data_IF_232425942808
#
_entry.id   IF_232425942808
#
_cell.length_a   1.000
_cell.length_b   1.000
_cell.length_c   1.000
_cell.angle_alpha   90.00
_cell.angle_beta   90.00
_cell.angle_gamma   90.00
#
_symmetry.space_group_name_H-M   'P 1'
#
loop_
_entity.id
_entity.type
_entity.pdbx_description
1 polymer ?
#
# COMPACT_ATOMS: atom_id res chain seq x y z
N UNK A 1 -13.47 -1.53 26.73
CA UNK A 1 -13.24 -1.56 25.31
C UNK A 1 -13.47 0.00 24.43
N UNK A 2 -12.31 0.55 24.02
CA UNK A 2 -12.28 1.26 23.13
C UNK A 2 -12.93 1.27 22.07
N UNK A 3 -13.69 2.00 21.36
CA UNK A 3 -14.44 1.67 20.20
C UNK A 3 -13.94 2.03 18.84
N UNK A 4 -13.73 1.23 18.03
CA UNK A 4 -12.67 1.02 17.01
C UNK A 4 -13.50 2.19 15.57
N UNK A 5 -13.11 3.33 15.57
CA UNK A 5 -14.07 3.72 14.41
C UNK A 5 -12.53 4.12 13.31
N UNK A 6 -13.31 3.88 12.24
CA UNK A 6 -12.51 3.63 10.73
C UNK A 6 -13.54 4.82 9.77
N UNK A 7 -12.21 5.93 9.56
CA UNK A 7 -12.82 6.40 7.93
C UNK A 7 -12.39 6.49 7.05
N UNK A 8 -12.79 6.08 6.07
CA UNK A 8 -12.18 5.48 4.73
C UNK A 8 -12.27 6.87 4.30
N UNK A 9 -11.36 7.18 3.00
CA UNK A 9 -11.08 7.82 2.31
C UNK A 9 -11.10 7.94 0.67
N UNK A 10 -11.76 7.67 -0.51
CA UNK A 10 -11.16 7.26 -1.69
C UNK A 10 -11.02 8.18 -2.53
N UNK A 11 -9.42 7.92 -3.40
CA UNK A 11 -9.07 8.89 -4.47
C UNK A 11 -9.11 8.10 -5.65
N UNK A 12 -9.74 9.06 -6.39
CA UNK A 12 -10.67 8.10 -7.60
C UNK A 12 -9.45 8.37 -9.24
N UNK A 13 -8.50 8.96 -8.75
CA UNK A 13 -7.27 8.71 -9.54
C UNK A 13 -6.70 7.42 -10.26
N UNK A 14 -6.37 7.07 -9.12
CA UNK A 14 -5.48 5.97 -8.63
C UNK A 14 -6.47 4.94 -8.12
N UNK A 15 -7.73 5.66 -7.69
CA UNK A 15 -8.74 3.82 -7.04
C UNK A 15 -8.22 3.35 -5.73
N UNK A 16 -7.55 4.67 -4.94
CA UNK A 16 -7.36 4.09 -3.79
C UNK A 16 -7.99 4.48 -2.89
N UNK A 17 -8.34 3.84 -1.69
CA UNK A 17 -8.36 4.43 -0.25
C UNK A 17 -7.20 3.85 1.01
N UNK A 18 -7.43 5.27 1.20
CA UNK A 18 -6.25 5.93 2.57
C UNK A 18 -7.89 5.54 4.13
N UNK A 19 -7.32 5.52 4.72
CA UNK A 19 -7.80 5.18 5.64
C UNK A 19 -7.30 6.25 7.32
N UNK A 20 -8.17 6.97 8.20
CA UNK A 20 -7.84 7.39 9.01
C UNK A 20 -8.39 6.11 10.66
N UNK A 21 -7.73 5.76 11.47
CA UNK A 21 -7.93 4.91 12.10
C UNK A 21 -8.30 5.45 13.89
N UNK A 22 -8.90 5.66 14.41
CA UNK A 22 -9.12 6.18 15.77
C UNK A 22 -9.92 5.21 16.44
N UNK A 23 -9.36 5.79 18.70
CA UNK A 23 -10.98 5.18 19.25
C UNK A 23 -11.93 6.31 19.50
N UNK A 24 -11.83 7.26 18.14
CA UNK A 24 -13.61 7.83 18.55
C UNK A 24 -12.50 9.21 18.17
N UNK A 25 -13.42 10.22 18.74
CA UNK A 25 -13.18 12.05 18.75
C UNK A 25 -11.99 12.18 19.92
N UNK A 26 -11.08 12.96 19.79
CA UNK A 26 -10.29 13.41 21.05
C UNK A 26 -9.27 12.46 21.55
N UNK A 27 -8.87 11.56 20.61
CA UNK A 27 -7.91 10.31 20.58
C UNK A 27 -6.53 9.97 19.92
N UNK A 28 -5.76 9.06 19.81
CA UNK A 28 -5.00 8.83 18.83
C UNK A 28 -5.55 8.20 17.86
N UNK A 29 -4.61 8.40 16.73
CA UNK A 29 -4.98 7.75 15.64
C UNK A 29 -3.65 7.49 14.39
N UNK A 30 -4.26 6.27 13.78
CA UNK A 30 -3.20 5.97 12.37
C UNK A 30 -4.07 6.41 10.88
N UNK A 31 -3.12 6.71 10.14
CA UNK A 31 -2.99 7.20 8.96
C UNK A 31 -2.45 5.66 8.45
N UNK A 32 -3.24 5.06 7.19
CA UNK A 32 -2.85 4.20 6.57
C UNK A 32 -3.19 4.98 5.02
N UNK A 33 -1.90 4.25 4.18
CA UNK A 33 -1.89 4.21 2.76
C UNK A 33 -2.23 5.57 2.43
N UNK A 34 -1.28 6.79 2.54
CA UNK A 34 -2.00 7.98 2.70
C UNK A 34 -1.51 8.55 0.46
N UNK A 35 -2.22 8.81 -0.02
CA UNK A 35 -1.96 9.55 -1.62
C UNK A 35 -1.99 10.56 -1.44
N UNK A 36 -1.03 10.99 -2.46
CA UNK A 36 -0.41 12.61 -2.92
C UNK A 36 -1.02 12.64 -4.09
N UNK A 37 -1.70 13.81 -4.55
CA UNK A 37 -2.52 13.71 -5.79
C UNK A 37 -0.86 14.34 -6.55
N UNK A 38 -0.77 13.75 -8.03
CA UNK A 38 0.01 13.91 -8.67
C UNK A 38 -0.76 13.93 -10.63
N UNK A 39 -0.12 15.17 -10.90
CA UNK A 39 -0.43 15.16 -12.48
C UNK A 39 0.60 14.49 -13.49
N UNK A 40 0.47 13.00 -13.70
CA UNK A 40 1.91 12.90 -14.62
C UNK A 40 1.95 13.68 -15.68
N UNK A 41 1.06 14.26 -16.53
CA UNK A 41 1.84 15.26 -17.60
C UNK A 41 2.66 15.98 -17.47
N UNK A 42 2.38 16.78 -16.10
CA UNK A 42 2.89 18.40 -15.57
C UNK A 42 4.09 17.97 -14.83
N UNK A 43 4.40 17.08 -13.98
CA UNK A 43 4.96 16.16 -13.28
C UNK A 43 4.77 17.48 -12.06
N UNK A 44 3.63 17.56 -12.00
CA UNK A 44 3.16 18.41 -10.21
C UNK A 44 2.63 17.46 -9.41
N UNK A 45 2.53 17.84 -8.49
CA UNK A 45 1.86 17.56 -7.33
C UNK A 45 1.13 18.30 -6.37
N UNK A 46 -0.11 17.81 -6.04
CA UNK A 46 -0.49 18.43 -4.87
C UNK A 46 -1.05 17.87 -3.53
N UNK A 47 -1.81 18.72 -2.98
CA UNK A 47 -2.02 17.72 -1.54
C UNK A 47 -3.44 17.86 -1.37
N UNK A 48 -4.26 18.37 -2.45
CA UNK A 48 -5.61 18.25 -2.49
C UNK A 48 -6.59 17.10 -1.33
N UNK A 49 -6.10 15.74 -2.05
CA UNK A 49 -6.36 14.91 -0.96
C UNK A 49 -6.01 14.90 0.90
N UNK A 50 -4.58 14.99 0.93
CA UNK A 50 -4.39 14.62 1.78
C UNK A 50 -4.87 15.86 2.77
N UNK A 51 -5.10 16.99 2.20
CA UNK A 51 -5.42 17.93 3.15
C UNK A 51 -7.24 17.64 3.30
N UNK A 52 -7.65 16.83 2.99
CA UNK A 52 -9.07 16.46 3.42
C UNK A 52 -8.66 15.58 4.28
N UNK A 53 -7.82 14.26 4.41
CA UNK A 53 -7.22 13.51 5.63
C UNK A 53 -6.60 14.40 7.02
N UNK A 54 -5.90 15.64 7.27
CA UNK A 54 -5.92 16.55 7.57
C UNK A 54 -6.91 17.05 8.18
N UNK A 55 -7.83 17.54 7.82
CA UNK A 55 -9.59 18.53 8.05
C UNK A 55 -9.64 17.34 8.89
N UNK A 56 -10.35 16.32 8.62
CA UNK A 56 -10.97 15.35 9.33
C UNK A 56 -10.35 15.59 10.95
N UNK A 57 -8.88 15.35 10.52
CA UNK A 57 -7.66 15.08 11.76
C UNK A 57 -8.35 15.89 12.69
N UNK A 58 -8.12 17.22 12.20
CA UNK A 58 -8.65 18.48 13.22
C UNK A 58 -10.16 18.66 13.68
N UNK A 59 -11.35 18.38 12.97
CA UNK A 59 -12.51 18.23 13.27
C UNK A 59 -13.18 17.54 14.06
N UNK A 60 -11.89 16.25 14.24
CA UNK A 60 -12.48 15.23 14.93
C UNK A 60 -11.29 15.21 16.48
N UNK A 61 -10.52 16.19 16.42
CA UNK A 61 -9.05 16.58 17.39
C UNK A 61 -8.30 15.32 17.63
N UNK A 62 -7.61 14.73 16.59
CA UNK A 62 -6.88 13.83 16.41
C UNK A 62 -5.88 13.87 16.95
N UNK A 63 -4.94 12.88 17.47
CA UNK A 63 -3.40 12.69 17.58
C UNK A 63 -2.97 11.85 16.84
N UNK A 64 -2.08 12.28 15.79
CA UNK A 64 -1.80 11.16 14.96
C UNK A 64 -0.25 10.37 15.55
N UNK A 65 0.00 9.30 16.07
CA UNK A 65 0.69 8.58 16.80
C UNK A 65 1.26 8.09 15.01
N UNK A 66 0.59 7.34 13.99
CA UNK A 66 1.37 6.78 13.22
C UNK A 66 0.81 7.12 11.60
N UNK A 67 1.82 6.91 11.06
CA UNK A 67 1.30 7.05 9.41
C UNK A 67 1.63 6.03 8.89
N UNK A 68 0.89 4.72 8.11
CA UNK A 68 1.15 3.44 8.04
C UNK A 68 1.50 3.01 6.82
N UNK A 69 2.49 2.26 6.07
CA UNK A 69 2.37 1.99 4.73
C UNK A 69 2.65 0.62 4.65
N UNK A 70 1.14 -0.03 3.86
CA UNK A 70 1.42 -1.63 3.72
C UNK A 70 2.72 -2.11 2.97
N UNK A 71 2.98 -0.64 1.66
CA UNK A 71 4.14 -1.40 1.11
C UNK A 71 4.70 -0.01 0.00
N UNK A 72 5.84 -0.09 -0.84
CA UNK A 72 5.83 1.04 -1.67
C UNK A 72 4.97 0.81 -2.87
N UNK A 73 3.90 1.31 -3.07
CA UNK A 73 2.84 1.83 -3.41
C UNK A 73 3.54 2.14 -5.01
N UNK A 74 3.04 1.70 -6.17
CA UNK A 74 3.48 1.57 -7.38
C UNK A 74 2.44 2.10 -8.64
N UNK A 75 1.12 2.49 -7.96
CA UNK A 75 0.00 3.27 -9.05
C UNK A 75 -0.04 4.85 -7.99
N UNK A 76 0.24 4.88 -7.04
CA UNK A 76 0.22 6.04 -6.55
C UNK A 76 1.37 6.76 -5.36
N UNK A 77 1.35 8.06 -5.73
CA UNK A 77 2.31 8.90 -4.93
C UNK A 77 2.01 8.64 -3.40
N UNK A 78 2.98 8.58 -2.23
CA UNK A 78 2.68 8.41 -0.95
C UNK A 78 2.42 10.08 -0.75
N UNK A 79 1.85 10.12 0.11
CA UNK A 79 1.76 11.58 1.25
C UNK A 79 2.16 11.43 2.41
N UNK A 80 2.79 10.09 2.50
CA UNK A 80 3.32 10.10 4.56
C UNK A 80 4.22 11.40 4.88
N UNK A 81 4.82 11.80 4.08
CA UNK A 81 6.01 13.14 4.68
C UNK A 81 5.14 14.13 4.68
N UNK A 82 4.21 14.48 3.50
CA UNK A 82 3.36 15.88 3.72
C UNK A 82 2.76 15.74 5.09
N UNK A 83 2.00 14.64 5.52
CA UNK A 83 1.06 14.65 6.62
C UNK A 83 1.59 14.39 8.20
N UNK A 84 3.04 13.84 7.74
CA UNK A 84 4.02 14.12 8.63
C UNK A 84 4.24 15.51 9.44
N UNK A 85 4.64 16.17 8.27
CA UNK A 85 5.07 17.35 8.60
C UNK A 85 3.45 18.57 9.14
N UNK A 86 3.01 18.05 8.74
CA UNK A 86 1.22 18.89 8.56
C UNK A 86 0.74 18.01 10.51
N UNK A 87 0.61 17.20 10.97
CA UNK A 87 -0.15 16.43 11.83
C UNK A 87 0.57 15.70 12.68
N UNK A 88 2.15 15.69 12.21
CA UNK A 88 3.21 14.51 13.10
C UNK A 88 2.35 13.16 13.06
N UNK A 89 2.98 12.78 13.99
CA UNK A 89 3.41 11.14 13.71
C UNK A 89 4.43 10.30 13.42
N UNK A 90 4.68 9.01 13.39
CA UNK A 90 5.68 8.17 12.55
C UNK A 90 5.34 7.49 11.75
N UNK A 91 6.53 7.20 10.57
CA UNK A 91 6.16 6.74 9.59
C UNK A 91 6.31 5.28 9.56
N UNK A 92 5.65 4.29 9.62
CA UNK A 92 6.06 2.94 9.48
C UNK A 92 5.88 1.87 8.49
N UNK A 93 6.84 1.26 7.88
CA UNK A 93 6.54 0.44 7.10
C UNK A 93 7.21 -0.93 7.39
N UNK A 94 7.11 -2.31 6.64
CA UNK A 94 7.78 -3.43 6.39
C UNK A 94 9.29 -3.65 6.63
N UNK A 95 9.59 -4.08 7.23
CA UNK A 95 11.36 -4.06 7.57
C UNK A 95 11.91 -4.20 6.39
N UNK A 96 11.18 -4.99 5.30
CA UNK A 96 11.12 -5.87 3.90
C UNK A 96 11.77 -4.98 2.91
N UNK A 97 11.24 -3.27 2.92
CA UNK A 97 11.39 -1.99 2.25
C UNK A 97 12.85 -2.12 2.06
N UNK A 98 13.61 -2.38 2.98
CA UNK A 98 15.11 -2.47 2.56
C UNK A 98 16.05 -3.30 1.17
N UNK A 99 14.54 -4.42 0.93
CA UNK A 99 14.81 -4.99 -0.26
C UNK A 99 14.73 -4.38 -1.66
N UNK A 100 13.43 -3.48 -1.31
CA UNK A 100 12.74 -2.52 -2.32
C UNK A 100 13.56 -1.77 -2.85
N UNK A 101 14.43 -0.72 -1.63
CA UNK A 101 15.08 -0.07 -2.03
C UNK A 101 16.33 -0.16 -2.03
N UNK A 102 17.23 -1.76 -2.54
CA UNK A 102 18.50 -2.07 -2.95
C UNK A 102 18.24 -2.10 -5.05
N UNK A 103 16.62 -2.69 -4.81
CA UNK A 103 16.63 -3.18 -6.22
C UNK A 103 15.96 -1.62 -7.01
N UNK A 104 15.32 -0.50 -6.30
CA UNK A 104 15.25 0.49 -7.32
C UNK A 104 16.26 1.20 -6.95
N UNK A 105 17.06 1.26 -6.05
CA UNK A 105 18.49 2.11 -6.14
C UNK A 105 19.39 1.71 -7.58
N UNK A 106 19.74 0.50 -7.61
CA UNK A 106 20.03 -0.02 -8.78
C UNK A 106 19.58 0.69 -10.20
N UNK A 107 18.19 0.26 -10.11
CA UNK A 107 17.50 0.50 -11.48
C UNK A 107 17.21 1.61 -11.88
N UNK A 108 17.05 2.66 -10.64
CA UNK A 108 17.00 4.31 -11.28
C UNK A 108 18.38 4.57 -10.59
N UNK A 109 19.42 4.68 -10.90
CA UNK A 109 20.67 4.85 -11.01
C UNK A 109 20.73 6.05 -9.42
N UNK A 110 20.47 5.58 -8.43
CA UNK A 110 19.77 6.46 -7.17
C UNK A 110 21.05 7.23 -6.75
N UNK A 111 21.25 8.46 -5.82
CA UNK A 111 22.43 8.89 -5.52
C UNK A 111 23.37 7.81 -4.38
N UNK A 112 24.79 8.26 -4.54
CA UNK A 112 25.47 7.35 -4.17
C UNK A 112 24.70 7.10 -2.58
N UNK A 113 24.85 8.26 -1.73
CA UNK A 113 24.19 8.30 -0.31
C UNK A 113 23.31 8.14 0.09
N UNK A 114 22.46 7.76 -1.14
CA UNK A 114 20.54 7.19 -0.84
C UNK A 114 20.71 5.06 0.02
N UNK A 115 20.67 5.83 1.48
CA UNK A 115 20.56 4.42 2.09
C UNK A 115 19.42 3.71 1.66
N UNK A 116 19.74 2.11 2.16
CA UNK A 116 18.93 1.09 1.55
C UNK A 116 19.11 0.29 3.00
N UNK A 117 18.50 0.77 4.05
CA UNK A 117 18.61 0.60 4.88
C UNK A 117 17.10 1.07 5.75
N UNK A 118 16.47 1.57 5.23
CA UNK A 118 15.03 1.93 5.76
C UNK A 118 15.31 3.02 6.32
N UNK A 119 16.19 3.86 6.60
CA UNK A 119 16.37 5.72 7.64
C UNK A 119 15.41 6.12 6.86
N UNK A 120 14.54 6.00 6.34
CA UNK A 120 13.67 7.07 5.61
C UNK A 120 12.36 7.17 6.61
N UNK A 121 12.02 5.65 6.69
CA UNK A 121 11.02 5.72 8.00
C UNK A 121 11.23 5.67 9.21
N UNK A 122 10.45 6.13 10.15
CA UNK A 122 11.03 6.35 11.85
C UNK A 122 10.77 4.64 12.32
N UNK A 123 10.16 4.01 11.79
CA UNK A 123 10.11 2.47 12.28
C UNK A 123 9.60 1.50 10.97
N UNK A 124 10.63 0.59 11.12
CA UNK A 124 10.48 -1.22 10.17
C UNK A 124 9.94 -2.25 11.05
N UNK A 125 8.57 -2.00 10.46
CA UNK A 125 8.34 -3.30 11.54
C UNK A 125 8.53 -4.45 10.95
N UNK A 126 8.46 -5.65 11.81
CA UNK A 126 8.56 -7.03 11.73
C UNK A 126 7.50 -7.76 11.86
N UNK A 127 7.57 -8.97 11.25
CA UNK A 127 6.26 -10.02 11.22
C UNK A 127 5.83 -10.42 12.67
N UNK A 128 4.38 -9.97 12.92
CA UNK A 128 3.75 -10.67 14.13
C UNK A 128 4.31 -9.15 15.72
N UNK A 129 4.24 -8.00 14.92
CA UNK A 129 4.96 -6.74 15.73
C UNK A 129 3.68 -6.79 16.39
N UNK A 130 3.94 -6.09 17.94
CA UNK A 130 2.74 -5.68 18.56
C UNK A 130 3.16 -4.29 18.92
N UNK A 131 2.09 -2.99 18.38
CA UNK A 131 2.11 -1.78 18.58
C UNK A 131 0.81 -1.24 19.13
N UNK A 132 1.03 -0.02 19.56
CA UNK A 132 -0.30 0.80 19.82
C UNK A 132 -0.75 1.93 18.95
N UNK A 133 -1.92 2.30 18.64
CA UNK A 133 -2.46 3.72 18.79
C UNK A 133 -3.36 3.92 19.71
N UNK A 134 -2.48 4.66 20.36
CA UNK A 134 -3.55 4.95 22.06
C UNK A 134 -4.04 3.86 22.58
N UNK A 135 -5.20 3.58 23.03
CA UNK A 135 -5.59 2.16 23.42
C UNK A 135 -5.71 1.64 22.63
N UNK A 136 -5.81 1.52 20.74
CA UNK A 136 -5.96 0.60 20.76
C UNK A 136 -4.71 -0.50 20.43
N UNK A 137 -4.53 -1.67 19.95
CA UNK A 137 -4.43 -2.65 20.18
C UNK A 137 -4.16 -2.57 18.60
N UNK A 138 -2.99 -3.45 17.64
CA UNK A 138 -2.31 -3.37 16.93
C UNK A 138 -1.60 -4.49 16.43
N UNK A 139 -1.40 -5.30 15.58
CA UNK A 139 -0.31 -6.32 14.91
C UNK A 139 -0.35 -6.09 13.42
N UNK A 140 1.28 -6.29 13.24
CA UNK A 140 1.95 -6.43 11.82
C UNK A 140 1.60 -7.88 11.19
N UNK A 141 1.22 -8.15 10.32
CA UNK A 141 0.97 -9.71 9.17
C UNK A 141 1.77 -9.18 7.96
N UNK A 142 2.93 -10.06 8.45
CA UNK A 142 3.79 -10.17 7.23
C UNK A 142 3.00 -10.67 5.74
N UNK A 143 2.79 -10.54 5.09
CA UNK A 143 1.75 -10.41 3.56
C UNK A 143 2.51 -10.29 1.90
N UNK A 144 4.09 -10.52 2.30
CA UNK A 144 4.63 -10.57 1.16
C UNK A 144 3.80 -11.42 -0.23
N UNK A 145 4.98 -11.07 -1.45
CA UNK A 145 3.79 -11.68 -2.46
C UNK A 145 3.94 -10.40 -4.18
N UNK A 146 2.88 -9.91 -4.10
CA UNK A 146 2.97 -8.36 -4.26
C UNK A 146 4.01 -7.60 -4.63
N UNK A 147 4.94 -7.42 -3.55
CA UNK A 147 6.47 -7.14 -3.30
C UNK A 147 6.92 -7.89 -1.83
N UNK A 148 7.73 -8.15 -2.10
CA UNK A 148 8.83 -8.58 -1.34
C UNK A 148 8.24 -7.73 0.06
N UNK A 149 7.92 -6.22 0.22
CA UNK A 149 7.74 -6.08 1.80
C UNK A 149 6.41 -5.63 2.08
N UNK A 150 5.41 -6.01 1.86
CA UNK A 150 3.95 -6.16 1.84
C UNK A 150 3.88 -6.46 3.47
N UNK A 151 2.90 -6.03 4.41
CA UNK A 151 2.11 -5.86 5.77
C UNK A 151 0.99 -5.45 5.11
N UNK A 152 -0.16 -5.95 6.50
CA UNK A 152 -1.08 -6.08 6.60
C UNK A 152 -1.25 -5.72 7.77
N UNK A 153 -1.82 -4.53 8.44
CA UNK A 153 -2.07 -4.18 10.26
C UNK A 153 -3.49 -4.80 10.29
N UNK A 154 -3.49 -5.64 11.31
CA UNK A 154 -4.78 -5.96 12.10
C UNK A 154 -4.71 -4.71 13.49
N UNK A 155 -6.01 -4.12 13.64
CA UNK A 155 -5.78 -3.21 14.08
C UNK A 155 -7.39 -3.63 14.90
N UNK A 156 -7.74 -4.35 16.41
CA UNK A 156 -8.94 -5.13 16.53
C UNK A 156 -9.00 -5.90 16.03
N UNK A 157 -10.19 -5.94 15.55
CA UNK A 157 -11.57 -6.92 14.71
C UNK A 157 -10.82 -6.43 12.87
N UNK A 158 -10.22 -5.46 13.00
CA UNK A 158 -10.22 -4.99 11.46
C UNK A 158 -8.93 -5.36 10.84
N UNK A 159 -8.52 -5.62 9.51
CA UNK A 159 -7.21 -5.62 9.09
C UNK A 159 -7.32 -4.84 7.53
N UNK A 160 -6.33 -4.09 6.95
CA UNK A 160 -5.88 -3.63 6.45
C UNK A 160 -4.92 -3.71 5.34
N UNK A 161 -5.26 -4.45 4.61
CA UNK A 161 -4.57 -5.81 3.76
C UNK A 161 -3.88 -5.13 2.35
N UNK A 162 -3.47 -3.57 2.28
CA UNK A 162 -2.25 -3.86 1.07
C UNK A 162 -3.26 -4.28 0.21
N UNK A 163 -2.23 -4.07 -0.37
CA UNK A 163 -2.40 -5.34 -2.39
C UNK A 163 -2.24 -6.82 -2.21
N UNK A 164 -2.78 -7.11 -1.30
CA UNK A 164 -3.12 -9.13 -0.85
C UNK A 164 -4.53 -9.63 -1.63
N UNK A 165 -5.54 -8.85 -1.48
CA UNK A 165 -6.51 -9.11 -1.78
C UNK A 165 -7.30 -7.90 -2.24
N UNK A 166 -8.29 -7.94 -3.19
CA UNK A 166 -9.27 -7.15 -3.42
C UNK A 166 -10.46 -7.86 -3.30
N UNK A 167 -11.72 -6.88 -3.97
CA UNK A 167 -13.28 -7.23 -3.65
C UNK A 167 -13.09 -8.47 -4.01
N UNK A 168 -14.11 -9.00 -3.39
CA UNK A 168 -14.17 -10.78 -4.42
C UNK A 168 -14.59 -10.68 -5.65
N UNK A 169 -15.17 -10.40 -6.37
CA UNK A 169 -15.51 -10.13 -7.36
C UNK A 169 -14.17 -9.29 -8.57
N UNK A 170 -13.30 -8.53 -8.12
CA UNK A 170 -11.85 -8.02 -8.20
C UNK A 170 -10.62 -9.45 -8.73
N UNK A 171 -10.54 -10.43 -7.33
CA UNK A 171 -10.08 -11.09 -6.92
C UNK A 171 -8.36 -10.30 -6.09
N UNK A 172 -7.55 -10.63 -6.58
CA UNK A 172 -6.10 -10.80 -5.95
C UNK A 172 -5.00 -9.83 -7.02
N UNK A 173 -4.30 -9.09 -6.17
CA UNK A 173 -3.14 -8.12 -6.61
C UNK A 173 -2.04 -9.05 -7.47
N UNK A 174 -1.36 -8.32 -8.39
CA UNK A 174 -0.60 -8.68 -10.06
C UNK A 174 0.89 -9.06 -8.74
N UNK A 175 1.79 -10.08 -9.62
CA UNK A 175 2.65 -10.38 -8.51
C UNK A 175 3.84 -10.34 -9.27
N UNK A 176 4.08 -9.77 -10.42
CA UNK A 176 5.15 -9.47 -11.60
C UNK A 176 5.93 -7.93 -10.85
N UNK A 177 5.65 -7.28 -9.50
CA UNK A 177 6.64 -6.61 -9.24
C UNK A 177 7.62 -7.32 -8.94
N UNK A 178 8.72 -6.40 -9.27
CA UNK A 178 10.91 -7.12 -8.96
C UNK A 178 10.47 -7.75 -7.62
N UNK A 179 10.89 -8.87 -7.52
CA UNK A 179 10.81 -9.91 -6.29
C UNK A 179 9.18 -10.29 -6.00
N UNK A 180 8.46 -9.82 -6.57
CA UNK A 180 6.95 -10.14 -6.53
C UNK A 180 6.99 -11.65 -7.10
N UNK A 181 6.23 -13.04 -5.72
CA UNK A 181 6.01 -14.16 -5.95
C UNK A 181 4.81 -14.73 -5.93
N UNK A 182 4.20 -15.27 -7.00
CA UNK A 182 2.59 -15.77 -6.34
C UNK A 182 2.51 -16.80 -5.62
N UNK A 183 3.52 -17.48 -5.31
CA UNK A 183 3.51 -18.78 -4.52
C UNK A 183 3.43 -17.83 -3.01
N UNK A 184 4.40 -17.09 -3.05
CA UNK A 184 4.65 -16.42 -1.88
C UNK A 184 3.26 -15.40 -1.51
N UNK A 185 2.46 -14.73 -2.33
CA UNK A 185 0.99 -14.04 -2.28
C UNK A 185 -0.17 -15.60 -1.93
N UNK A 186 -0.32 -16.85 -2.23
CA UNK A 186 -0.68 -17.43 -1.71
C UNK A 186 -1.26 -17.98 -0.85
N UNK A 187 0.21 -17.99 0.04
CA UNK A 187 0.43 -18.31 1.48
C UNK A 187 0.10 -17.45 2.45
N UNK A 188 0.66 -16.16 2.01
CA UNK A 188 0.12 -15.20 2.22
C UNK A 188 -1.64 -14.36 2.79
N UNK A 189 -1.85 -14.86 1.51
CA UNK A 189 -3.68 -14.55 1.67
C UNK A 189 -4.29 -16.02 2.40
N UNK A 190 -3.22 -17.30 2.61
CA UNK A 190 -4.12 -18.27 3.24
C UNK A 190 -4.12 -17.75 4.98
N UNK A 191 -2.97 -17.09 5.38
CA UNK A 191 -2.14 -16.55 6.76
C UNK A 191 -3.61 -15.40 6.75
N UNK A 192 -4.18 -14.51 6.08
CA UNK A 192 -5.24 -13.57 6.27
C UNK A 192 -6.56 -13.88 6.29
N UNK A 193 -6.48 -15.10 5.92
CA UNK A 193 -8.41 -16.54 5.35
C UNK A 193 -8.36 -17.29 6.75
N UNK A 194 -6.72 -17.64 7.73
CA UNK A 194 -6.78 -18.00 8.62
C UNK A 194 -7.24 -17.78 9.64
N UNK A 195 -8.01 -16.26 9.78
CA UNK A 195 -8.51 -15.50 11.20
C UNK A 195 -9.58 -15.68 11.08
N UNK A 196 -10.48 -15.53 11.87
CA UNK A 196 -12.26 -15.47 12.25
C UNK A 196 -12.68 -15.17 11.13
N UNK A 197 -13.97 -15.88 11.04
CA UNK A 197 -14.78 -15.23 9.45
C UNK A 197 -15.45 -14.04 9.60
N UNK A 198 -15.45 -13.46 10.78
CA UNK A 198 -16.16 -12.16 11.08
C UNK A 198 -15.18 -11.25 11.05
N UNK A 199 -14.05 -11.43 10.73
CA UNK A 199 -12.64 -10.44 10.77
C UNK A 199 -13.08 -9.40 9.41
N UNK A 200 -13.23 -8.42 9.60
CA UNK A 200 -13.01 -7.24 8.82
C UNK A 200 -11.76 -6.96 7.69
N UNK A 201 -11.90 -7.09 6.46
CA UNK A 201 -10.90 -6.63 5.76
C UNK A 201 -10.84 -5.34 5.02
N UNK A 202 -10.27 -4.21 5.23
CA UNK A 202 -10.46 -3.42 4.33
C UNK A 202 -9.25 -3.35 3.00
N UNK A 203 -9.63 -2.58 1.95
CA UNK A 203 -9.25 -2.68 0.98
C UNK A 203 -8.26 -1.97 0.46
N UNK A 204 -7.32 -1.53 0.01
CA UNK A 204 -6.68 -0.52 -0.42
C UNK A 204 -7.26 -0.07 -2.30
N UNK A 205 -7.47 -1.07 -2.80
CA UNK A 205 -7.76 -0.18 -4.05
C UNK A 205 -8.77 -1.18 -4.26
N UNK A 206 -9.63 -0.74 -5.03
CA UNK A 206 -11.37 -0.99 -5.69
C UNK A 206 -11.51 -1.18 -7.26
N UNK A 207 -11.18 -2.12 -7.85
CA UNK A 207 -11.34 -1.86 -9.71
C UNK A 207 -12.26 -2.37 -10.11
N UNK A 208 -13.88 -2.02 -9.68
CA UNK A 208 -14.71 -2.57 -9.83
C UNK A 208 -15.12 -2.97 -11.31
N UNK A 209 -15.24 -4.60 -11.94
CA UNK A 209 -16.15 -4.96 -12.45
C UNK A 209 -17.04 -3.64 -13.24
N UNK A 210 -17.70 -4.35 -15.06
CA UNK A 210 -18.30 -3.53 -15.60
C UNK A 210 -19.83 -3.24 -15.01
N UNK A 211 -20.49 -4.71 -14.05
CA UNK A 211 -21.65 -4.70 -13.82
C UNK A 211 -21.51 -4.17 -12.53
N UNK A 212 -20.54 -3.96 -11.93
CA UNK A 212 -20.26 -2.91 -10.44
C UNK A 212 -19.71 -1.82 -10.57
N UNK A 213 -20.85 -1.05 -10.59
CA UNK A 213 -20.71 0.51 -10.55
C UNK A 213 -20.56 1.28 -8.90
N UNK A 214 -20.33 1.00 -8.36
CA UNK A 214 -20.03 1.12 -6.68
C UNK A 214 -19.13 0.64 -6.30
N UNK A 215 -17.80 1.56 -5.93
CA UNK A 215 -16.73 1.27 -5.40
C UNK A 215 -16.65 1.04 -3.81
N UNK A 216 -16.52 -0.27 -3.60
CA UNK A 216 -16.19 -0.88 -2.45
C UNK A 216 -14.90 -1.01 -1.67
N UNK A 217 -14.63 -1.17 -0.09
CA UNK A 217 -13.36 -0.82 0.62
C UNK A 217 -13.46 -1.84 1.72
N UNK A 218 -14.57 -2.12 2.01
CA UNK A 218 -14.75 -3.58 3.21
C UNK A 218 -15.58 -4.88 2.69
N UNK A 219 -14.53 -5.81 3.59
CA UNK A 219 -15.22 -7.52 2.63
C UNK A 219 -14.77 -8.04 4.67
N UNK A 220 -15.11 -9.73 4.52
CA UNK A 220 -14.90 -10.03 5.37
C UNK A 220 -14.10 -11.71 5.39
N UNK A 221 -13.30 -12.05 5.97
CA UNK A 221 -12.79 -13.13 5.63
C UNK A 221 -13.41 -14.35 4.74
N UNK A 222 -14.81 -14.51 5.54
CA UNK A 222 -15.82 -15.17 5.20
C UNK A 222 -15.97 -15.31 3.68
N UNK A 223 -16.61 -13.65 3.55
CA UNK A 223 -16.78 -13.85 2.00
C UNK A 223 -15.63 -14.15 1.31
N UNK A 224 -14.43 -13.67 0.88
CA UNK A 224 -13.46 -14.08 0.41
C UNK A 224 -13.07 -15.37 0.35
N UNK A 225 -13.46 -16.25 0.92
CA UNK A 225 -12.98 -17.56 1.39
C UNK A 225 -14.43 -18.14 0.22
N UNK A 226 -15.76 -17.46 0.22
CA UNK A 226 -16.53 -17.87 -0.13
C UNK A 226 -16.89 -17.23 -1.75
N UNK A 227 -16.85 -16.53 -2.29
CA UNK A 227 -16.79 -15.57 -3.42
C UNK A 227 -15.50 -15.05 -4.05
N UNK A 228 -14.22 -14.98 -3.54
CA UNK A 228 -13.36 -14.41 -4.19
C UNK A 228 -12.51 -15.23 -5.19
N UNK A 229 -12.80 -14.62 -6.38
CA UNK A 229 -12.60 -15.18 -8.03
C UNK A 229 -11.23 -15.84 -8.39
N UNK A 230 -10.16 -15.74 -7.50
CA UNK A 230 -9.13 -16.10 -7.56
C UNK A 230 -8.69 -16.72 -6.19
N UNK A 231 -8.82 -17.13 -5.29
CA UNK A 231 -8.48 -17.60 -3.89
C UNK A 231 -9.59 -18.34 -3.28
N UNK A 232 -10.85 -17.94 -3.39
CA UNK A 232 -11.81 -18.95 -2.24
C UNK A 232 -11.56 -20.07 -2.57
N UNK A 233 -12.46 -21.03 -1.66
CA UNK A 233 -12.12 -22.30 -1.15
C UNK A 233 -12.51 -23.29 -2.04
N UNK A 234 -11.42 -24.36 -2.50
CA UNK A 234 -11.38 -25.37 -3.09
C UNK A 234 -10.46 -24.71 -4.16
N UNK A 235 -9.68 -23.77 -4.61
CA UNK A 235 -8.37 -23.55 -5.61
C UNK A 235 -7.63 -23.52 -4.95
N UNK A 236 -6.47 -24.46 -5.64
CA UNK A 236 -5.28 -25.01 -5.07
C UNK A 236 -4.35 -24.06 -5.09
N UNK A 237 -2.83 -24.37 -4.57
CA UNK A 237 -1.72 -23.21 -4.96
C UNK A 237 -1.13 -22.99 -6.22
N UNK A 238 -1.50 -24.69 -7.08
CA UNK A 238 -1.06 -24.79 -8.25
C UNK A 238 -1.98 -24.05 -9.28
N UNK A 239 -3.23 -24.11 -8.78
CA UNK A 239 -4.08 -23.68 -9.74
C UNK A 239 -3.99 -22.04 -9.99
N UNK A 240 -3.81 -21.58 -8.69
CA UNK A 240 -3.56 -20.09 -8.19
C UNK A 240 -2.33 -19.26 -8.83
N UNK A 241 -1.59 -20.15 -9.10
CA UNK A 241 -0.02 -19.87 -9.36
C UNK A 241 -0.05 -19.61 -10.71
N UNK A 242 -0.56 -21.10 -11.28
CA UNK A 242 -0.72 -20.84 -13.30
C UNK A 242 -1.75 -19.64 -13.45
N UNK A 243 -2.98 -19.23 -12.60
CA UNK A 243 -3.75 -17.77 -12.82
C UNK A 243 -2.47 -16.86 -12.96
N UNK A 244 -2.14 -16.81 -11.87
CA UNK A 244 -1.31 -15.37 -11.60
C UNK A 244 -0.62 -15.02 -12.58
N UNK A 245 0.44 -16.47 -13.09
CA UNK A 245 1.26 -16.13 -13.68
C UNK A 245 0.68 -15.90 -15.30
N UNK A 246 -0.55 -16.26 -15.68
CA UNK A 246 -1.31 -16.40 -17.05
C UNK A 246 -1.88 -14.78 -16.90
N UNK A 247 -2.42 -14.02 -15.71
CA UNK A 247 -2.73 -12.54 -15.60
C UNK A 247 -1.66 -12.02 -16.20
N UNK A 248 -0.66 -11.95 -15.16
CA UNK A 248 0.08 -11.04 -14.92
C UNK A 248 1.03 -11.06 -16.24
N UNK A 249 1.43 -11.83 -16.88
CA UNK A 249 2.26 -12.01 -18.21
C UNK A 249 0.66 -11.16 -19.33
N UNK A 250 -0.12 -10.95 -19.24
CA UNK A 250 -0.66 -9.79 -20.08
C UNK A 250 -1.43 -8.13 -19.34
N UNK A 251 -0.47 -7.98 -18.25
CA UNK A 251 -1.43 -6.77 -17.59
C UNK A 251 0.25 -5.30 -18.44
N UNK A 252 -0.26 -4.85 -18.37
CA UNK A 252 0.81 -3.07 -18.69
C UNK A 252 1.48 -2.78 -17.44
N UNK A 253 2.53 -2.31 -17.31
CA UNK A 253 3.31 -1.74 -15.80
C UNK A 253 2.20 -0.81 -15.56
N UNK A 254 2.27 -0.50 -14.19
CA UNK A 254 1.38 0.73 -13.23
C UNK A 254 1.32 1.82 -13.75
N UNK A 255 0.65 2.87 -14.16
CA UNK A 255 0.87 3.97 -14.89
C UNK A 255 1.83 4.71 -14.17
N UNK A 256 1.88 4.39 -12.69
CA UNK A 256 2.65 5.65 -12.00
C UNK A 256 3.84 4.79 -11.05
N UNK A 257 4.65 3.58 -11.53
CA UNK A 257 5.52 2.77 -10.99
C UNK A 257 6.40 3.98 -11.38
N UNK A 258 6.79 4.43 -11.96
CA UNK A 258 8.25 5.51 -11.73
C UNK A 258 8.16 7.01 -11.31
N UNK A 259 7.70 7.47 -11.41
CA UNK A 259 7.64 8.35 -10.19
C UNK A 259 7.06 7.90 -8.82
N UNK A 260 6.41 7.37 -8.65
CA UNK A 260 5.79 6.31 -7.20
C UNK A 260 6.86 5.77 -6.70
N UNK A 261 7.17 4.89 -6.94
CA UNK A 261 8.68 4.39 -6.16
C UNK A 261 9.75 4.95 -5.98
N UNK A 262 10.29 6.08 -6.83
CA UNK A 262 11.57 6.65 -6.72
C UNK A 262 11.10 7.80 -5.17
N UNK A 263 9.83 8.36 -5.02
CA UNK A 263 9.08 9.03 -3.47
C UNK A 263 8.69 8.18 -2.74
N UNK A 264 8.16 6.76 -2.70
CA UNK A 264 7.33 6.09 -1.89
C UNK A 264 8.83 5.29 -1.52
N UNK A 265 9.47 4.88 -1.75
CA UNK A 265 10.75 4.33 -1.48
C UNK A 265 11.46 5.09 0.14
N UNK A 266 11.09 6.59 -0.50
CA UNK A 266 11.63 7.49 0.41
C UNK A 266 10.73 8.19 1.34
N UNK A 267 9.50 7.37 2.08
CA UNK A 267 8.59 7.37 2.79
C UNK A 267 7.79 8.81 1.85
N UNK A 268 7.93 8.99 1.12
CA UNK A 268 7.25 9.96 0.78
C UNK A 268 8.04 11.55 0.53
N UNK A 269 9.06 11.12 0.82
CA UNK A 269 9.69 12.60 0.29
C UNK A 269 10.12 12.60 -1.08
N UNK A 270 10.47 13.66 -1.39
CA UNK A 270 10.93 14.21 -2.93
C UNK A 270 12.69 13.45 -2.82
N UNK A 271 13.23 13.68 -4.08
CA UNK A 271 14.54 13.27 -4.26
C UNK A 271 15.26 14.54 -4.06
N UNK A 272 16.76 14.90 -3.39
CA UNK A 272 17.17 15.79 -3.34
C UNK A 272 17.15 16.43 -5.13
N UNK A 273 17.19 17.85 -4.72
CA UNK A 273 17.50 18.86 -5.37
C UNK A 273 18.85 18.73 -6.55
N UNK A 274 18.79 19.32 -7.54
CA UNK A 274 19.78 19.40 -8.50
C UNK A 274 20.69 20.10 -8.06
N UNK A 275 21.50 20.81 -8.80
CA UNK A 275 22.23 22.03 -8.69
C UNK A 275 21.34 23.10 -9.13
N UNK A 276 20.83 23.02 -9.79
CA UNK A 276 19.74 24.28 -10.50
C UNK A 276 18.21 24.28 -9.56
N UNK A 277 18.37 23.62 -8.25
CA UNK A 277 17.19 23.87 -7.65
C UNK A 277 16.16 23.15 -7.58
N UNK A 278 15.91 22.38 -8.90
CA UNK A 278 15.09 21.36 -9.07
C UNK A 278 15.19 20.04 -8.96
N UNK A 279 14.11 19.71 -8.36
CA UNK A 279 13.76 17.94 -8.01
C UNK A 279 13.67 17.60 -9.54
N UNK A 280 14.05 16.57 -9.67
CA UNK A 280 13.91 15.40 -10.53
C UNK A 280 13.95 14.28 -10.46
N UNK A 281 12.70 13.42 -10.96
CA UNK A 281 12.90 11.83 -10.94
C UNK A 281 13.53 11.22 -12.47
N UNK A 282 14.13 10.57 -11.91
CA UNK A 282 15.16 9.70 -13.27
C UNK A 282 13.67 8.16 -14.27
N UNK A 283 14.07 8.13 -15.45
CA UNK A 283 13.07 7.87 -16.11
C UNK A 283 14.13 6.78 -17.00
N UNK A 284 13.84 5.47 -16.57
CA UNK A 284 15.24 4.44 -17.22
C UNK A 284 14.51 4.11 -18.56
N UNK A 285 15.32 4.19 -19.31
CA UNK A 285 14.58 3.67 -20.79
C UNK A 285 15.46 2.42 -21.07
N UNK A 286 13.76 1.67 -21.88
CA UNK A 286 14.43 0.25 -22.20
C UNK A 286 14.49 -0.90 -21.11
N UNK A 287 14.38 -0.40 -19.68
CA UNK A 287 14.75 -1.10 -18.34
C UNK A 287 13.58 -1.69 -17.90
N UNK A 288 12.63 -0.74 -17.93
CA UNK A 288 11.32 -1.74 -17.07
C UNK A 288 10.21 -2.11 -18.05
N UNK A 289 9.38 -3.15 -18.01
CA UNK A 289 8.28 -3.92 -18.57
C UNK A 289 8.89 -4.73 -19.37
N UNK A 290 8.11 -5.39 -20.30
CA UNK A 290 8.51 -6.04 -21.18
C UNK A 290 9.10 -6.18 -22.59
N UNK A 291 10.61 -6.53 -22.92
CA UNK A 291 11.11 -6.96 -24.02
C UNK A 291 9.74 -7.09 -25.40
N UNK A 292 10.15 -5.78 -26.06
CA UNK A 292 9.18 -5.32 -27.24
C UNK A 292 9.97 -6.87 -27.83
N UNK A 293 9.32 -7.65 -28.45
CA UNK A 293 10.11 -8.74 -29.74
C UNK A 293 10.22 -8.28 -31.13
N UNK A 294 9.96 -6.74 -31.10
CA UNK A 294 10.26 -5.69 -32.42
C UNK A 294 11.34 -5.70 -32.39
N UNK A 295 12.41 -6.21 -33.60
CA UNK A 295 13.03 -5.85 -34.56
C UNK A 295 13.52 -4.49 -34.21
#
# INVERSE_FOLDING_TARGET
MAELTIKAFFEPETETYSYIVSAGTNSAAAIIDPVLDFDAKSGRTFTKFADQLITYIKQEKLTVDWILETHAHADHLSAAFYLKQQVGGKIGIGEKITQVQKVFKQLFNLEPDFATDGQQFDHLFTDNEQFSIGQLSAKVILVAGHTPADVAYQIEDAVFIGDSLFMPDVGTARCDFPQGNARTLYQSIQKILSLPDETRLFMCHDYPPIERKEYLYISTVKEQKEKNIHIRQGISEEQFVEMRQQRDASLAMPRLIIPAIQINIRAGAFPPADTNGVVYLKLPLNLLGKKSNKP
#
